data_IF_467154530623
#
_entry.id   IF_467154530623
#
_cell.length_a   1.000
_cell.length_b   1.000
_cell.length_c   1.000
_cell.angle_alpha   90.00
_cell.angle_beta   90.00
_cell.angle_gamma   90.00
#
_symmetry.space_group_name_H-M   'P 1'
#
loop_
_entity.id
_entity.type
_entity.pdbx_description
1 polymer ?
#
# COMPACT_ATOMS: atom_id res chain seq x y z
N UNK A 1 14.70 -10.70 -12.39
CA UNK A 1 15.15 -10.01 -11.31
C UNK A 1 13.35 -9.23 -11.67
N UNK A 2 12.89 -9.77 -10.11
CA UNK A 2 11.26 -9.08 -9.92
C UNK A 2 12.38 -7.72 -9.33
N UNK A 3 11.65 -6.62 -10.25
CA UNK A 3 11.54 -5.44 -10.01
C UNK A 3 10.25 -4.77 -9.54
N UNK A 4 10.55 -4.92 -8.28
CA UNK A 4 9.30 -4.75 -7.01
C UNK A 4 9.09 -3.13 -7.61
N UNK A 5 7.82 -3.19 -8.16
CA UNK A 5 7.14 -1.79 -8.45
C UNK A 5 7.26 -1.01 -7.29
N UNK A 6 7.65 0.25 -7.39
CA UNK A 6 7.41 0.66 -6.60
C UNK A 6 6.03 1.34 -5.77
N UNK A 7 5.42 0.76 -4.45
CA UNK A 7 4.00 1.26 -4.06
C UNK A 7 3.69 2.47 -4.50
N UNK A 8 2.36 2.57 -5.08
CA UNK A 8 1.70 3.76 -5.42
C UNK A 8 0.48 3.83 -4.89
N UNK A 9 -0.51 5.17 -4.69
CA UNK A 9 -1.45 5.79 -4.07
C UNK A 9 -2.40 5.09 -4.51
N UNK A 10 -2.59 4.15 -3.52
CA UNK A 10 -4.08 3.13 -3.88
C UNK A 10 -3.98 2.24 -3.69
N UNK A 11 -2.67 1.21 -3.90
CA UNK A 11 -1.75 -0.09 -4.00
C UNK A 11 -2.25 -0.36 -2.60
N UNK A 12 -2.53 -2.16 -1.91
CA UNK A 12 -2.47 -2.60 -1.10
C UNK A 12 -0.63 -3.24 -1.06
N UNK A 13 0.12 -2.91 0.25
CA UNK A 13 1.19 -3.26 0.41
C UNK A 13 0.80 -3.71 1.43
N UNK A 14 2.18 -5.05 1.69
CA UNK A 14 2.72 -5.33 3.31
C UNK A 14 3.62 -4.82 3.76
N UNK A 15 3.43 -4.05 4.83
CA UNK A 15 4.56 -4.04 5.94
C UNK A 15 4.78 -4.13 6.83
N UNK A 16 4.29 -5.55 7.16
CA UNK A 16 5.33 -6.76 8.08
C UNK A 16 4.64 -7.67 7.79
N UNK A 17 4.98 -8.61 8.14
CA UNK A 17 4.20 -10.43 8.26
C UNK A 17 2.72 -10.63 8.35
N UNK A 18 2.36 -10.76 7.29
CA UNK A 18 1.11 -10.94 7.25
C UNK A 18 -0.30 -9.40 7.40
N UNK A 19 0.56 -8.03 7.64
CA UNK A 19 0.15 -7.31 7.96
C UNK A 19 0.00 -6.09 6.78
N UNK A 20 -1.39 -6.07 6.14
CA UNK A 20 -1.51 -5.20 4.86
C UNK A 20 -2.17 -3.52 5.12
N UNK A 21 -1.87 -2.95 4.10
CA UNK A 21 -2.20 -1.28 4.04
C UNK A 21 -2.14 -1.02 2.81
N UNK A 22 -3.32 0.06 2.75
CA UNK A 22 -3.39 0.99 1.70
C UNK A 22 -2.74 2.62 1.74
N UNK A 23 -1.66 1.86 1.01
CA UNK A 23 -0.66 3.93 0.03
C UNK A 23 -2.06 4.49 -0.23
N UNK A 24 -1.59 5.52 0.63
CA UNK A 24 -2.99 6.91 0.65
C UNK A 24 -2.33 8.23 0.07
N UNK A 25 -1.13 8.45 0.36
CA UNK A 25 0.09 9.66 -0.01
C UNK A 25 1.35 9.22 -0.05
N UNK A 26 1.88 9.96 -1.09
CA UNK A 26 3.02 9.91 -0.72
C UNK A 26 3.99 11.50 -0.44
N UNK A 27 4.53 11.84 0.62
CA UNK A 27 4.77 12.74 1.10
C UNK A 27 6.53 12.83 0.60
N UNK A 28 7.23 13.66 0.13
CA UNK A 28 8.52 13.54 -0.14
C UNK A 28 9.11 11.80 0.17
N UNK A 29 8.53 11.44 -0.89
CA UNK A 29 8.99 9.54 -0.86
C UNK A 29 8.47 8.82 0.10
N UNK A 30 7.95 9.69 1.42
CA UNK A 30 7.22 8.96 2.08
C UNK A 30 6.33 8.23 1.97
N UNK A 31 5.85 7.38 1.95
CA UNK A 31 4.51 6.40 1.84
C UNK A 31 3.61 6.66 2.99
N UNK A 32 2.41 7.19 3.07
CA UNK A 32 1.60 7.14 4.17
C UNK A 32 0.57 6.26 3.64
N UNK A 33 0.38 5.25 5.06
CA UNK A 33 -0.99 3.92 4.81
C UNK A 33 -1.76 3.89 5.63
N UNK A 34 -3.06 3.59 5.29
CA UNK A 34 -4.06 3.45 6.14
C UNK A 34 -4.65 2.12 6.32
N UNK A 35 -5.04 1.42 7.52
CA UNK A 35 -5.60 0.78 7.96
C UNK A 35 -7.43 1.06 8.31
N UNK A 36 -8.27 0.04 8.13
CA UNK A 36 -9.60 0.00 8.39
C UNK A 36 -9.61 0.30 9.97
N UNK A 37 -9.91 1.35 10.67
CA UNK A 37 -10.33 1.46 11.89
C UNK A 37 -8.54 2.04 12.56
N UNK A 38 -7.81 2.85 11.88
CA UNK A 38 -6.61 3.44 12.39
C UNK A 38 -6.52 4.86 11.57
N UNK A 39 -6.10 6.05 11.92
CA UNK A 39 -5.11 6.54 11.46
C UNK A 39 -4.32 6.66 10.63
N UNK A 40 -4.10 7.23 9.77
CA UNK A 40 -3.17 7.33 8.45
C UNK A 40 -2.20 7.70 9.24
N UNK A 41 -0.68 6.96 8.90
CA UNK A 41 0.37 6.90 9.35
C UNK A 41 1.67 6.77 8.39
N UNK A 42 2.43 7.61 8.66
CA UNK A 42 3.91 7.51 7.47
C UNK A 42 4.74 6.13 7.83
N UNK A 43 4.73 5.41 6.62
CA UNK A 43 5.68 3.88 6.79
C UNK A 43 7.11 4.40 7.20
N UNK A 44 7.42 3.28 8.24
CA UNK A 44 8.76 3.27 8.76
C UNK A 44 10.37 3.27 7.82
N UNK A 45 9.68 1.96 6.85
CA UNK A 45 10.55 1.90 5.73
C UNK A 45 9.46 1.49 4.45
N UNK A 46 9.71 2.97 4.08
CA UNK A 46 9.22 2.90 2.67
C UNK A 46 9.77 2.04 1.23
N UNK A 47 10.37 2.13 1.23
CA UNK A 47 11.47 1.08 0.07
C UNK A 47 11.08 -0.43 0.24
N UNK A 48 10.95 -0.83 1.64
CA UNK A 48 10.68 -2.07 2.14
C UNK A 48 9.38 -3.11 1.65
N UNK A 49 8.25 -1.84 1.44
CA UNK A 49 6.90 -2.16 0.91
C UNK A 49 7.01 -3.26 -0.06
N UNK A 50 6.36 -4.40 -0.14
CA UNK A 50 5.77 -5.10 -0.86
C UNK A 50 4.47 -4.64 -1.21
N UNK A 51 3.95 -4.55 -2.80
CA UNK A 51 2.94 -4.64 -3.51
C UNK A 51 2.26 -5.63 -3.08
N UNK A 52 1.00 -5.92 -2.69
CA UNK A 52 0.28 -7.66 -2.52
C UNK A 52 -0.83 -7.21 -3.84
N UNK A 53 -1.64 -5.95 -3.72
CA UNK A 53 -2.37 -5.69 -5.04
C UNK A 53 -2.16 -4.23 -5.36
N UNK A 54 -2.42 -4.18 -6.65
CA UNK A 54 -2.59 -2.82 -7.22
C UNK A 54 -3.75 -1.83 -6.97
N UNK A 55 -3.95 -0.57 -6.71
CA UNK A 55 -5.24 -0.13 -7.12
C UNK A 55 -6.18 -0.35 -8.25
N UNK A 56 -5.75 -0.90 -9.42
CA UNK A 56 -6.90 -1.59 -10.47
C UNK A 56 -7.17 -2.98 -9.90
N UNK A 57 -6.73 -3.70 -9.48
CA UNK A 57 -6.78 -5.14 -9.09
C UNK A 57 -7.66 -4.77 -7.46
N UNK A 58 -7.90 -3.73 -6.52
CA UNK A 58 -8.41 -3.40 -5.79
C UNK A 58 -9.67 -3.17 -6.07
N UNK A 59 -9.82 -2.54 -7.34
CA UNK A 59 -10.82 -1.81 -7.73
C UNK A 59 -11.62 -2.78 -8.27
N UNK A 60 -11.07 -3.38 -9.52
CA UNK A 60 -11.41 -4.65 -9.78
C UNK A 60 -12.12 -6.03 -8.78
N UNK A 61 -11.58 -6.22 -7.78
CA UNK A 61 -12.30 -6.88 -6.83
C UNK A 61 -13.16 -6.24 -5.88
N UNK A 62 -13.57 -4.86 -5.89
CA UNK A 62 -14.21 -3.89 -5.01
C UNK A 62 -15.84 -3.67 -5.80
N UNK A 63 -15.69 -3.72 -7.06
CA UNK A 63 -16.59 -3.69 -8.50
C UNK A 63 -17.44 -5.02 -8.26
N UNK A 64 -17.62 -5.25 -7.84
CA UNK A 64 -19.10 -6.85 -7.22
C UNK A 64 -19.35 -6.07 -5.48
N UNK A 65 -19.92 -4.90 -5.04
CA UNK A 65 -20.79 -5.07 -4.51
C UNK A 65 -22.43 -4.55 -4.62
#
# INVERSE_FOLDING_TARGET
>A
MNGGQRPQVGDEVEYALGRRAIVTDIRNGVLYLRVAGRREWPAENSDSLSVIRTRSQRIADDDVW
#
